data_IF_958729070492
#
_entry.id   IF_958729070492
#
_cell.length_a   1.000
_cell.length_b   1.000
_cell.length_c   1.000
_cell.angle_alpha   90.00
_cell.angle_beta   90.00
_cell.angle_gamma   90.00
#
_symmetry.space_group_name_H-M   'P 1'
#
loop_
_entity.id
_entity.type
_entity.pdbx_description
1 polymer ?
#
# COMPACT_ATOMS: atom_id res chain seq x y z
N UNK A 1 0.33 -18.21 80.39
CA UNK A 1 0.29 -16.79 80.13
C UNK A 1 1.65 -16.84 79.40
N UNK A 2 1.29 -16.86 78.06
CA UNK A 2 2.55 -17.04 77.20
C UNK A 2 2.52 -15.69 75.96
N UNK A 3 3.59 -15.07 76.07
CA UNK A 3 2.95 -14.20 75.20
C UNK A 3 3.96 -13.83 73.71
N UNK A 4 3.36 -13.69 72.85
CA UNK A 4 3.81 -13.84 71.19
C UNK A 4 5.11 -12.81 71.04
N UNK A 5 6.17 -13.39 70.79
CA UNK A 5 7.44 -12.28 70.40
C UNK A 5 7.25 -11.63 69.03
N UNK A 6 7.34 -9.99 69.02
CA UNK A 6 7.23 -9.49 68.07
C UNK A 6 8.35 -9.36 66.56
N UNK A 7 8.14 -9.75 65.74
CA UNK A 7 9.30 -9.73 64.92
C UNK A 7 9.22 -8.51 63.99
N UNK A 8 10.51 -7.30 64.30
CA UNK A 8 10.40 -5.96 63.39
C UNK A 8 11.26 -6.78 62.14
N UNK A 9 10.58 -6.61 60.65
CA UNK A 9 11.24 -6.93 59.70
C UNK A 9 11.98 -5.81 59.10
N UNK A 10 13.61 -5.84 59.02
CA UNK A 10 14.71 -4.70 58.87
C UNK A 10 14.92 -4.34 57.11
N UNK A 11 14.35 -3.26 56.87
CA UNK A 11 14.09 -2.40 55.62
C UNK A 11 15.70 -2.32 54.79
N UNK A 12 16.00 -2.99 53.83
CA UNK A 12 17.06 -2.77 53.05
C UNK A 12 17.08 -1.66 52.26
N UNK A 13 17.86 -0.59 52.53
CA UNK A 13 18.11 0.51 51.64
C UNK A 13 18.89 -0.21 49.82
N UNK A 14 18.98 -0.34 48.85
CA UNK A 14 19.44 -0.39 48.00
C UNK A 14 20.36 0.88 47.21
N UNK A 15 21.85 0.15 47.43
CA UNK A 15 22.71 1.08 46.54
C UNK A 15 22.85 1.25 44.99
N UNK A 16 22.94 2.54 44.73
CA UNK A 16 22.92 2.83 43.06
C UNK A 16 24.16 2.03 42.20
N UNK A 17 23.61 1.43 40.98
CA UNK A 17 24.95 0.90 40.13
C UNK A 17 25.45 1.97 39.82
N UNK A 18 27.07 1.26 39.84
CA UNK A 18 28.50 2.27 38.95
C UNK A 18 28.30 1.98 37.81
N UNK A 19 28.38 3.05 36.94
CA UNK A 19 28.47 2.73 35.25
C UNK A 19 29.23 2.00 34.18
N UNK A 20 29.47 1.03 34.24
CA UNK A 20 30.53 0.15 33.30
C UNK A 20 30.38 0.48 31.56
N UNK A 21 31.92 1.17 31.23
CA UNK A 21 32.03 1.57 30.30
C UNK A 21 31.25 0.78 29.02
N UNK A 22 31.33 1.33 27.42
CA UNK A 22 30.70 0.63 26.46
C UNK A 22 31.80 -0.27 25.90
N UNK A 23 31.92 -0.73 25.34
CA UNK A 23 33.14 -1.63 24.65
C UNK A 23 32.97 -1.25 23.01
N UNK A 24 33.20 -0.94 22.26
CA UNK A 24 33.02 -0.64 21.29
C UNK A 24 33.75 -1.85 20.21
N UNK A 25 32.97 -2.62 19.85
CA UNK A 25 33.14 -3.34 18.62
C UNK A 25 32.76 -3.05 17.34
N UNK A 26 34.55 -2.74 16.60
CA UNK A 26 34.23 -2.86 15.37
C UNK A 26 34.13 -4.13 14.53
N UNK A 27 32.98 -4.16 13.63
CA UNK A 27 32.79 -5.39 12.90
C UNK A 27 33.27 -5.09 11.30
N UNK A 28 34.11 -5.93 10.83
CA UNK A 28 34.58 -5.22 9.36
C UNK A 28 33.67 -5.64 8.64
N UNK A 29 33.44 -5.31 7.42
CA UNK A 29 32.36 -5.22 6.07
C UNK A 29 32.82 -6.42 5.38
N UNK A 30 31.75 -7.25 4.72
CA UNK A 30 31.85 -8.47 4.28
C UNK A 30 32.32 -7.99 2.81
N UNK A 31 33.98 -8.13 2.37
CA UNK A 31 34.07 -8.23 0.89
C UNK A 31 33.38 -9.36 0.08
N UNK A 32 32.32 -8.86 -1.16
CA UNK A 32 31.72 -9.63 -1.98
C UNK A 32 32.45 -9.92 -3.36
N UNK A 33 32.39 -10.90 -3.78
CA UNK A 33 33.31 -11.82 -5.04
C UNK A 33 32.51 -10.75 -6.27
N UNK A 34 34.01 -10.31 -7.23
CA UNK A 34 33.20 -9.76 -8.67
C UNK A 34 32.80 -10.55 -9.36
N UNK A 35 31.82 -10.49 -9.87
CA UNK A 35 31.47 -11.68 -10.68
C UNK A 35 32.00 -11.21 -12.17
N UNK A 36 32.20 -11.89 -13.05
CA UNK A 36 32.50 -11.34 -14.54
C UNK A 36 31.69 -11.02 -15.23
N UNK A 37 32.00 -9.90 -16.15
CA UNK A 37 31.37 -8.97 -17.51
C UNK A 37 30.59 -9.82 -18.39
N UNK A 38 29.65 -10.17 -18.68
CA UNK A 38 29.07 -10.36 -19.95
C UNK A 38 29.52 -9.50 -20.81
N UNK A 39 29.97 -10.03 -21.80
CA UNK A 39 30.05 -9.35 -23.31
C UNK A 39 28.85 -9.11 -23.82
N UNK A 40 28.38 -8.09 -24.89
CA UNK A 40 27.50 -7.89 -25.94
C UNK A 40 25.94 -7.19 -25.37
N UNK A 41 25.58 -5.95 -24.76
CA UNK A 41 24.50 -4.99 -25.21
C UNK A 41 24.88 -4.18 -26.18
N UNK A 42 24.27 -3.62 -27.64
CA UNK A 42 24.49 -2.64 -28.35
C UNK A 42 23.85 -1.28 -27.66
N UNK A 43 24.84 -0.29 -27.25
CA UNK A 43 24.62 0.68 -27.32
C UNK A 43 23.20 1.53 -27.84
N UNK A 44 22.17 1.80 -27.32
CA UNK A 44 21.20 2.36 -27.96
C UNK A 44 21.75 4.05 -27.69
N UNK A 45 21.35 4.89 -29.19
CA UNK A 45 21.60 5.90 -28.94
C UNK A 45 20.93 7.32 -28.21
N UNK A 46 21.28 8.24 -27.70
CA UNK A 46 20.81 8.88 -27.27
C UNK A 46 19.92 9.66 -27.19
N UNK A 47 18.55 9.49 -27.43
CA UNK A 47 17.69 10.81 -27.67
C UNK A 47 17.78 12.47 -27.13
N UNK A 48 17.71 13.26 -27.79
CA UNK A 48 17.50 14.60 -27.12
C UNK A 48 16.44 14.80 -26.36
N UNK A 49 17.01 15.31 -25.30
CA UNK A 49 15.79 15.87 -24.38
C UNK A 49 15.72 17.13 -24.36
N UNK A 50 14.18 17.29 -25.35
CA UNK A 50 13.70 18.64 -25.26
C UNK A 50 13.18 19.30 -24.29
N UNK A 51 13.57 20.12 -23.46
CA UNK A 51 13.26 20.91 -21.83
C UNK A 51 11.88 21.55 -22.36
N UNK A 52 10.92 21.09 -22.04
CA UNK A 52 9.66 22.07 -22.36
C UNK A 52 10.07 23.34 -21.42
N UNK A 53 10.07 24.87 -21.91
CA UNK A 53 9.81 26.00 -21.57
C UNK A 53 8.38 26.02 -20.51
N UNK A 54 8.71 26.60 -19.06
CA UNK A 54 7.22 26.12 -18.07
C UNK A 54 6.73 27.10 -18.27
N UNK A 55 5.01 26.31 -18.71
CA UNK A 55 4.48 27.50 -19.06
C UNK A 55 3.55 27.82 -17.65
N UNK A 56 3.11 29.12 -17.51
CA UNK A 56 2.54 29.51 -16.47
C UNK A 56 1.31 28.56 -15.70
N UNK A 57 1.46 27.72 -14.84
CA UNK A 57 0.52 27.11 -14.28
C UNK A 57 -0.90 28.02 -13.35
N UNK A 58 -1.44 27.60 -13.90
CA UNK A 58 -2.89 28.50 -13.40
C UNK A 58 -3.17 27.40 -12.23
N UNK A 59 -3.28 27.90 -11.11
CA UNK A 59 -4.03 26.81 -10.15
C UNK A 59 -5.44 27.21 -9.80
N UNK A 60 -6.15 26.72 -10.51
CA UNK A 60 -7.48 26.45 -10.29
C UNK A 60 -7.98 26.24 -8.80
N UNK A 61 -8.07 26.28 -7.39
CA UNK A 61 -8.34 26.04 -6.37
C UNK A 61 -9.62 25.17 -6.62
N UNK A 62 -9.92 23.90 -6.58
CA UNK A 62 -11.09 23.10 -6.34
C UNK A 62 -11.79 23.23 -4.95
N UNK A 63 -12.86 23.53 -5.22
CA UNK A 63 -13.81 23.83 -4.27
C UNK A 63 -13.95 22.32 -3.03
N UNK A 64 -13.02 22.76 -2.04
CA UNK A 64 -13.34 21.48 -1.05
C UNK A 64 -14.69 21.37 -0.13
N UNK A 65 -15.30 20.49 -1.07
CA UNK A 65 -16.94 19.80 -0.29
C UNK A 65 -17.06 19.46 0.77
N UNK A 66 -17.44 19.59 1.47
CA UNK A 66 -17.40 18.76 3.08
C UNK A 66 -17.47 16.92 2.79
N UNK A 67 -16.85 16.60 3.03
CA UNK A 67 -16.87 14.70 3.05
C UNK A 67 -18.42 14.31 4.26
N UNK A 68 -19.44 14.19 3.25
CA UNK A 68 -20.94 13.86 3.38
C UNK A 68 -20.76 12.25 2.92
N UNK A 69 -20.42 11.48 3.46
CA UNK A 69 -20.45 9.62 3.83
C UNK A 69 -22.37 9.64 3.20
N UNK A 70 -23.25 10.25 1.90
CA UNK A 70 -24.58 9.88 2.02
C UNK A 70 -24.22 8.62 0.81
N UNK A 71 -25.08 8.05 0.92
CA UNK A 71 -25.82 7.20 -0.10
C UNK A 71 -26.87 7.66 -1.02
N UNK A 72 -26.68 8.30 -2.42
CA UNK A 72 -27.51 8.44 -3.45
C UNK A 72 -28.63 7.61 -2.97
N UNK A 73 -29.83 8.04 -3.40
CA UNK A 73 -31.16 6.70 -3.78
C UNK A 73 -30.75 5.81 -4.55
N UNK A 74 -29.94 5.98 -5.10
CA UNK A 74 -29.55 4.63 -6.43
C UNK A 74 -28.15 3.84 -5.85
N UNK A 75 -27.70 3.90 -4.77
CA UNK A 75 -26.82 3.00 -3.90
C UNK A 75 -25.58 3.17 -4.38
N UNK A 76 -25.19 4.42 -4.78
CA UNK A 76 -23.84 5.45 -5.33
C UNK A 76 -23.56 6.30 -4.13
N UNK A 77 -22.21 6.25 -4.23
CA UNK A 77 -21.89 7.17 -2.99
C UNK A 77 -21.57 8.29 -3.06
N UNK A 78 -22.24 9.54 -2.11
CA UNK A 78 -22.34 10.71 -3.16
C UNK A 78 -21.16 11.44 -3.27
N UNK A 79 -19.56 11.02 -3.01
CA UNK A 79 -18.64 11.17 -3.34
C UNK A 79 -17.99 10.10 -4.16
N UNK A 80 -17.17 10.38 -4.88
CA UNK A 80 -16.20 9.42 -5.85
C UNK A 80 -15.05 10.17 -6.53
N UNK A 81 -14.01 9.66 -6.51
CA UNK A 81 -12.84 10.03 -7.35
C UNK A 81 -12.01 11.00 -6.64
N UNK A 82 -12.45 11.01 -5.32
CA UNK A 82 -11.50 11.79 -4.39
C UNK A 82 -9.91 11.28 -3.85
N UNK A 83 -8.63 11.57 -4.45
CA UNK A 83 -7.51 11.23 -4.04
C UNK A 83 -7.26 11.90 -2.56
N UNK A 84 -6.21 11.21 -2.00
CA UNK A 84 -5.57 11.93 -1.04
C UNK A 84 -4.66 13.22 -1.21
N UNK A 85 -5.72 14.43 -0.28
CA UNK A 85 -5.34 15.62 -1.08
C UNK A 85 -4.14 15.98 -0.48
N UNK A 86 -3.56 15.21 0.74
CA UNK A 86 -2.08 15.22 1.50
C UNK A 86 -0.89 15.51 0.31
N UNK A 87 -1.14 14.37 -1.47
CA UNK A 87 -0.40 14.00 -1.65
C UNK A 87 -0.21 15.05 -2.95
N UNK A 88 0.69 15.29 -3.56
CA UNK A 88 0.81 16.45 -4.76
C UNK A 88 0.54 15.51 -5.85
N UNK A 89 -0.11 16.32 -6.72
CA UNK A 89 -0.79 15.72 -8.43
C UNK A 89 0.63 15.13 -9.30
N UNK A 90 0.85 14.38 -9.19
CA UNK A 90 2.32 14.17 -10.50
C UNK A 90 1.63 13.41 -11.99
N UNK A 91 2.33 14.21 -12.43
CA UNK A 91 1.63 13.62 -14.19
C UNK A 91 2.44 12.22 -14.74
N UNK A 92 1.62 11.71 -14.54
CA UNK A 92 1.93 10.31 -16.20
C UNK A 92 3.02 9.18 -15.52
N UNK A 93 2.58 8.13 -15.54
CA UNK A 93 2.92 6.96 -15.69
C UNK A 93 3.60 6.19 -16.97
N UNK A 94 4.84 6.94 -16.88
CA UNK A 94 6.25 6.02 -17.91
C UNK A 94 7.29 6.61 -16.87
N UNK A 95 7.86 5.82 -16.26
CA UNK A 95 9.03 6.38 -14.99
C UNK A 95 8.33 6.94 -13.62
N UNK A 96 7.36 6.21 -13.13
CA UNK A 96 6.51 7.22 -12.02
C UNK A 96 7.00 6.52 -10.87
N UNK A 97 6.73 7.24 -9.97
CA UNK A 97 6.96 7.29 -8.59
C UNK A 97 6.10 5.81 -8.05
N UNK A 98 6.16 5.45 -6.97
CA UNK A 98 5.43 4.56 -5.50
C UNK A 98 4.52 6.10 -5.53
N UNK A 99 3.31 4.77 -5.53
CA UNK A 99 2.05 5.92 -4.47
C UNK A 99 2.38 6.00 -3.22
N UNK A 100 1.79 6.99 -2.35
CA UNK A 100 1.68 7.21 -0.84
C UNK A 100 0.57 5.88 -0.62
N UNK A 101 0.60 5.32 0.58
CA UNK A 101 -0.90 5.04 1.25
C UNK A 101 -1.89 5.19 1.81
N UNK A 102 -2.83 5.10 0.83
CA UNK A 102 -4.43 5.81 0.60
C UNK A 102 -4.25 6.70 -0.50
N UNK A 103 -3.37 6.89 -1.19
CA UNK A 103 -3.62 7.93 -2.29
C UNK A 103 -4.62 7.91 -3.16
N UNK A 104 -4.79 6.78 -3.49
CA UNK A 104 -5.85 6.12 -4.33
C UNK A 104 -6.93 5.11 -4.22
N UNK A 105 -7.72 6.05 -2.86
CA UNK A 105 -8.61 4.66 -2.86
C UNK A 105 -9.33 3.99 -3.31
N UNK A 106 -9.53 4.33 -4.26
CA UNK A 106 -10.74 3.12 -5.17
C UNK A 106 -9.71 2.24 -5.98
N UNK A 107 -8.33 2.11 -5.96
CA UNK A 107 -7.49 1.57 -6.39
C UNK A 107 -7.98 0.06 -5.96
N UNK A 108 -8.51 -1.39 -6.79
CA UNK A 108 -8.53 -2.33 -6.26
C UNK A 108 -7.82 -3.72 -7.03
N UNK A 109 -7.08 -4.55 -6.01
CA UNK A 109 -5.83 -5.76 -6.73
C UNK A 109 -7.11 -7.35 -6.41
N UNK A 110 -7.19 -7.65 -8.02
CA UNK A 110 -7.83 -8.98 -7.94
C UNK A 110 -6.65 -10.40 -7.76
N UNK A 111 -7.20 -11.31 -7.56
CA UNK A 111 -6.22 -12.17 -7.01
C UNK A 111 -7.30 -13.28 -7.40
N UNK A 112 -6.55 -14.64 -7.74
CA UNK A 112 -7.39 -15.97 -8.13
C UNK A 112 -6.32 -17.04 -7.50
N UNK A 113 -7.39 -17.66 -6.82
CA UNK A 113 -5.93 -19.09 -6.02
C UNK A 113 -4.65 -18.05 -5.22
N UNK A 114 -5.21 -17.32 -4.40
CA UNK A 114 -3.74 -16.63 -3.79
C UNK A 114 -2.59 -15.37 -5.04
N UNK A 115 -2.57 -15.94 -6.35
CA UNK A 115 -1.85 -14.75 -7.20
C UNK A 115 -2.53 -13.52 -7.63
N UNK A 116 -1.73 -12.53 -7.61
CA UNK A 116 -2.41 -11.09 -8.37
C UNK A 116 -2.59 -11.44 -9.79
N UNK A 117 -3.66 -10.88 -10.55
CA UNK A 117 -3.51 -10.97 -12.06
C UNK A 117 -3.94 -10.10 -12.73
N UNK A 118 -5.04 -9.04 -11.84
CA UNK A 118 -4.92 -7.87 -12.98
C UNK A 118 -5.66 -6.75 -11.54
N UNK A 119 -5.82 -5.74 -11.95
CA UNK A 119 -6.17 -4.27 -11.02
C UNK A 119 -7.94 -3.91 -10.94
N UNK A 120 -8.27 -3.56 -10.36
CA UNK A 120 -9.85 -2.94 -10.62
C UNK A 120 -10.22 -1.83 -9.91
N UNK A 121 -11.21 -0.55 -9.64
CA UNK A 121 -11.34 0.18 -9.28
C UNK A 121 -12.42 -0.04 -8.52
N UNK A 122 -13.01 0.39 -7.60
CA UNK A 122 -14.63 0.42 -6.63
C UNK A 122 -15.08 2.05 -7.41
N UNK A 123 -16.14 1.73 -7.62
CA UNK A 123 -16.94 2.37 -8.09
C UNK A 123 -18.14 2.69 -7.34
N UNK A 124 -18.88 1.72 -6.55
CA UNK A 124 -19.80 1.57 -5.39
C UNK A 124 -19.36 0.51 -4.10
N UNK A 125 -20.19 1.18 -3.21
CA UNK A 125 -19.42 0.28 -1.57
C UNK A 125 -19.22 -1.20 -2.57
N UNK A 126 -20.43 -1.66 -2.93
CA UNK A 126 -20.53 -3.31 -3.78
C UNK A 126 -20.05 -3.63 -4.99
N UNK A 127 -19.42 -2.62 -5.82
CA UNK A 127 -18.86 -3.34 -7.12
C UNK A 127 -17.88 -2.34 -7.58
N UNK A 128 -16.76 -3.57 -8.21
CA UNK A 128 -15.62 -3.27 -8.90
C UNK A 128 -15.54 -3.35 -9.96
N UNK A 129 -14.71 -2.65 -10.90
CA UNK A 129 -14.86 -2.28 -12.31
C UNK A 129 -13.81 -2.81 -12.70
N UNK A 130 -13.17 -3.51 -13.70
CA UNK A 130 -12.33 -4.36 -14.47
C UNK A 130 -12.20 -4.53 -15.96
N UNK A 131 -10.84 -4.81 -16.27
CA UNK A 131 -10.96 -5.45 -18.13
C UNK A 131 -11.91 -6.43 -17.97
N UNK A 132 -12.63 -6.69 -19.34
CA UNK A 132 -13.23 -7.26 -19.74
C UNK A 132 -12.06 -8.69 -20.23
N UNK A 133 -11.42 -8.35 -20.69
CA UNK A 133 -10.20 -9.64 -20.86
C UNK A 133 -9.06 -9.93 -19.50
N UNK A 134 -9.35 -9.29 -18.83
CA UNK A 134 -8.71 -9.67 -17.15
C UNK A 134 -9.65 -10.75 -17.24
N UNK A 135 -10.75 -11.35 -17.27
CA UNK A 135 -12.05 -12.41 -16.91
C UNK A 135 -12.59 -13.19 -17.91
N UNK A 136 -12.06 -13.04 -19.45
CA UNK A 136 -12.93 -13.17 -20.81
C UNK A 136 -12.81 -15.24 -20.32
N UNK A 137 -11.64 -15.53 -19.84
CA UNK A 137 -11.57 -16.96 -19.94
C UNK A 137 -11.62 -17.37 -18.16
N UNK A 138 -12.39 -16.63 -17.38
CA UNK A 138 -13.06 -17.34 -15.84
C UNK A 138 -14.23 -18.46 -16.14
N UNK A 139 -14.19 -19.83 -15.55
CA UNK A 139 -15.15 -20.61 -15.32
C UNK A 139 -15.71 -20.01 -13.90
N UNK A 140 -16.96 -21.16 -13.56
CA UNK A 140 -17.68 -20.63 -12.28
C UNK A 140 -16.64 -20.43 -11.01
N UNK A 141 -16.01 -22.00 -11.25
CA UNK A 141 -14.92 -21.75 -10.20
C UNK A 141 -13.74 -21.15 -10.14
N UNK A 142 -13.13 -20.58 -10.94
CA UNK A 142 -12.50 -19.50 -10.95
C UNK A 142 -12.69 -18.11 -10.28
N UNK A 143 -14.00 -17.98 -11.02
CA UNK A 143 -14.90 -16.70 -9.70
C UNK A 143 -15.19 -17.21 -8.50
N UNK A 144 -15.39 -18.30 -7.96
CA UNK A 144 -15.41 -18.75 -6.94
C UNK A 144 -13.89 -18.59 -5.96
N UNK A 145 -13.03 -19.12 -6.25
CA UNK A 145 -11.62 -18.78 -6.07
C UNK A 145 -10.48 -16.97 -6.21
N UNK A 146 -11.47 -16.31 -6.76
CA UNK A 146 -11.19 -14.83 -6.63
C UNK A 146 -11.35 -13.86 -5.68
N UNK A 147 -10.58 -13.05 -4.88
CA UNK A 147 -11.01 -12.20 -4.18
C UNK A 147 -10.56 -10.98 -4.92
N UNK A 148 -10.80 -9.62 -4.25
CA UNK A 148 -10.31 -8.22 -4.25
C UNK A 148 -10.10 -8.11 -2.80
N UNK A 149 -8.85 -7.39 -3.44
CA UNK A 149 -7.95 -6.44 -1.77
C UNK A 149 -8.09 -5.23 -2.31
N UNK A 150 -8.34 -4.45 -1.21
CA UNK A 150 -9.28 -2.61 -0.75
C UNK A 150 -7.94 -2.34 -0.29
N UNK A 151 -7.15 -0.83 -0.36
CA UNK A 151 -7.08 -0.30 0.54
C UNK A 151 -5.52 -1.08 0.61
N UNK A 152 -5.39 -1.74 -0.46
CA UNK A 152 -3.95 -2.59 0.03
C UNK A 152 -3.04 -1.53 -0.57
N UNK A 153 -1.99 -1.69 -0.32
CA UNK A 153 -0.79 -0.69 -0.69
C UNK A 153 0.78 -1.47 -1.13
N UNK A 154 1.57 -2.25 -0.55
CA UNK A 154 2.50 -3.51 -0.35
C UNK A 154 1.27 -4.68 -0.80
N UNK A 155 1.21 -5.59 -2.00
CA UNK A 155 0.42 -6.59 -2.12
C UNK A 155 0.99 -7.72 -1.38
N UNK A 156 2.74 -7.61 -0.89
CA UNK A 156 3.15 -8.59 -0.59
C UNK A 156 3.70 -8.82 0.90
N UNK A 157 3.04 -7.84 1.49
CA UNK A 157 3.00 -7.78 3.17
C UNK A 157 1.45 -6.90 3.72
N UNK A 158 0.96 -7.86 4.73
CA UNK A 158 -0.47 -7.26 5.88
C UNK A 158 -0.91 -6.54 6.96
N UNK A 159 0.29 -5.91 6.94
CA UNK A 159 0.64 -5.36 8.36
C UNK A 159 1.20 -3.62 8.14
N UNK A 160 1.20 -3.51 6.68
CA UNK A 160 1.69 -2.21 6.56
C UNK A 160 0.51 -1.09 6.73
N UNK A 161 -0.90 -1.69 6.29
CA UNK A 161 -2.38 -0.78 6.24
C UNK A 161 -3.54 -1.93 6.35
N UNK A 162 -4.78 -1.43 7.01
CA UNK A 162 -5.62 -1.69 6.75
C UNK A 162 -6.30 -2.02 5.54
N UNK A 163 -5.95 -3.34 5.23
CA UNK A 163 -7.22 -4.10 3.59
C UNK A 163 -8.33 -4.74 3.84
N UNK A 164 -8.77 -4.78 2.86
CA UNK A 164 -10.05 -5.66 3.21
C UNK A 164 -9.94 -6.30 1.58
N UNK A 165 -10.57 -7.68 2.47
CA UNK A 165 -10.10 -9.05 1.38
C UNK A 165 -12.20 -9.46 1.21
N UNK A 166 -12.72 -9.24 -0.15
CA UNK A 166 -13.75 -9.84 -0.24
C UNK A 166 -13.81 -10.69 -1.30
N UNK A 167 -14.57 -11.86 -1.24
CA UNK A 167 -14.98 -12.59 -2.46
C UNK A 167 -15.62 -12.17 -3.45
N UNK A 168 -15.49 -12.66 -4.11
CA UNK A 168 -16.59 -11.55 -5.46
C UNK A 168 -17.60 -12.95 -5.87
N UNK A 169 -19.09 -12.45 -5.72
CA UNK A 169 -20.34 -13.30 -5.46
C UNK A 169 -20.59 -13.34 -7.20
N UNK A 170 -20.54 -11.91 -8.25
CA UNK A 170 -21.08 -12.15 -9.07
C UNK A 170 -19.66 -11.40 -10.49
N UNK A 171 -19.93 -11.75 -10.99
CA UNK A 171 -18.98 -11.38 -12.16
C UNK A 171 -19.78 -11.12 -13.61
N UNK A 172 -19.89 -9.77 -13.93
CA UNK A 172 -20.49 -9.57 -15.13
C UNK A 172 -19.87 -8.92 -16.24
N UNK A 173 -19.75 -9.35 -17.03
CA UNK A 173 -18.87 -9.42 -18.47
C UNK A 173 -19.51 -8.12 -19.78
N UNK A 174 -19.15 -7.28 -20.07
CA UNK A 174 -19.59 -6.43 -21.46
C UNK A 174 -20.03 -7.82 -22.46
N UNK A 175 -20.72 -7.44 -23.43
CA UNK A 175 -21.61 -8.05 -24.04
C UNK A 175 -20.54 -7.58 -25.85
N UNK A 176 -20.03 -8.63 -26.73
CA UNK A 176 -19.20 -7.49 -27.74
C UNK A 176 -19.62 -7.82 -29.24
#
# INVERSE_FOLDING_TARGET
TTRPTLTTTRRTTTKRPVSVAATTTTTRRPSYPSYPAYPGYPSYPSYPTYRPTAAPTTTTRRPSTPISSGSTNHGLPTQCGIKNPAMPDQERIVGGTNASPKEFPWIAVLFKSGKQFCGGSVITKNHILTAAHCVARMTSWDVAAMTAHLGDYDIRTNYEVQHVVRRIKRLVRHKG
#
